data_IF_029204313811
#
_entry.id   IF_029204313811
#
_cell.length_a   1.000
_cell.length_b   1.000
_cell.length_c   1.000
_cell.angle_alpha   90.00
_cell.angle_beta   90.00
_cell.angle_gamma   90.00
#
_symmetry.space_group_name_H-M   'P 1'
#
loop_
_entity.id
_entity.type
_entity.pdbx_description
1 polymer ?
#
# COMPACT_ATOMS: atom_id res chain seq x y z
N UNK A 1 28.06 0.47 -8.40
CA UNK A 1 28.75 1.74 -7.50
C UNK A 1 27.51 2.30 -7.52
N UNK A 2 26.12 2.64 -7.09
CA UNK A 2 24.91 4.02 -6.99
C UNK A 2 25.53 4.73 -6.40
N UNK A 3 25.62 6.28 -7.07
CA UNK A 3 25.90 7.45 -6.23
C UNK A 3 24.71 7.99 -5.77
N UNK A 4 24.42 7.62 -4.66
CA UNK A 4 23.34 8.24 -4.24
C UNK A 4 23.65 9.47 -3.65
N UNK A 5 22.90 10.62 -3.89
CA UNK A 5 23.73 11.77 -3.45
C UNK A 5 23.54 11.90 -1.74
N UNK A 6 24.40 12.30 -1.00
CA UNK A 6 24.27 12.58 0.40
C UNK A 6 23.43 13.45 0.92
N UNK A 7 22.35 12.59 1.74
CA UNK A 7 21.27 13.26 2.38
C UNK A 7 21.78 14.15 3.15
N UNK A 8 21.70 14.92 3.07
CA UNK A 8 21.35 16.50 4.02
C UNK A 8 21.52 16.04 5.13
N UNK A 9 22.13 15.67 6.39
CA UNK A 9 22.30 15.81 7.72
C UNK A 9 21.13 16.82 8.33
N UNK A 10 19.75 16.84 8.39
CA UNK A 10 19.03 18.27 9.00
C UNK A 10 20.20 18.76 9.69
N UNK A 11 20.83 19.87 9.13
CA UNK A 11 21.65 20.80 10.35
C UNK A 11 20.82 21.16 11.64
N UNK A 12 21.86 20.77 12.66
CA UNK A 12 22.00 21.21 14.17
C UNK A 12 21.44 23.21 13.83
N UNK A 13 21.07 23.26 13.08
CA UNK A 13 20.27 24.65 12.93
C UNK A 13 18.95 25.18 13.78
N UNK A 14 19.27 26.14 14.50
CA UNK A 14 18.20 26.40 15.28
C UNK A 14 17.07 26.42 14.90
N UNK A 15 15.93 25.40 15.24
CA UNK A 15 14.75 25.31 14.85
C UNK A 15 14.06 26.82 14.90
N UNK A 16 13.25 27.10 13.61
CA UNK A 16 12.63 28.09 13.03
C UNK A 16 12.11 28.69 13.92
N UNK A 17 11.14 27.76 14.57
CA UNK A 17 10.45 28.07 15.94
C UNK A 17 10.10 28.51 16.86
N UNK A 18 11.86 28.32 17.56
CA UNK A 18 12.67 28.93 18.86
C UNK A 18 12.56 30.73 18.37
N UNK A 19 12.90 31.26 17.17
CA UNK A 19 13.07 32.57 17.36
C UNK A 19 11.75 33.24 17.07
N UNK A 20 10.58 32.55 17.19
CA UNK A 20 9.41 33.43 16.85
C UNK A 20 8.76 33.55 18.35
N UNK A 21 8.25 34.92 18.58
CA UNK A 21 7.80 35.24 19.65
C UNK A 21 6.57 35.09 19.72
N UNK A 22 5.86 34.86 18.84
CA UNK A 22 4.69 34.11 18.67
C UNK A 22 4.08 33.06 19.74
N UNK A 23 5.48 32.21 19.02
CA UNK A 23 5.74 30.55 20.20
C UNK A 23 5.87 30.61 21.27
N UNK A 24 6.68 31.73 22.00
CA UNK A 24 6.69 31.78 23.02
C UNK A 24 6.50 31.08 24.36
N UNK A 25 5.18 31.73 24.59
CA UNK A 25 4.45 31.00 25.33
C UNK A 25 4.28 29.55 25.48
N UNK A 26 4.59 29.02 24.16
CA UNK A 26 3.92 27.28 23.63
C UNK A 26 5.57 26.76 23.88
N UNK A 27 6.66 27.19 24.07
CA UNK A 27 8.14 26.25 23.70
C UNK A 27 8.06 25.63 24.57
N UNK A 28 7.71 25.09 26.07
CA UNK A 28 7.71 24.37 26.46
C UNK A 28 7.21 22.61 26.42
N UNK A 29 5.98 23.12 25.55
CA UNK A 29 4.93 22.30 25.09
C UNK A 29 5.13 21.47 23.64
N UNK A 30 6.13 22.55 22.80
CA UNK A 30 6.63 22.14 21.88
C UNK A 30 8.33 21.48 21.39
N UNK A 31 8.42 21.83 22.72
CA UNK A 31 9.97 21.18 23.14
C UNK A 31 9.23 19.74 24.12
N UNK A 32 8.25 19.66 24.85
CA UNK A 32 8.37 18.04 24.70
C UNK A 32 7.35 16.99 24.03
N UNK A 33 7.12 17.87 22.77
CA UNK A 33 6.52 17.04 21.27
C UNK A 33 8.04 16.79 20.85
N UNK A 34 8.76 17.47 20.59
CA UNK A 34 9.48 17.26 20.20
C UNK A 34 10.55 16.25 20.61
N UNK A 35 10.88 16.07 22.08
CA UNK A 35 11.24 14.76 22.40
C UNK A 35 10.38 13.81 22.64
N UNK A 36 9.56 13.81 22.53
CA UNK A 36 8.36 12.57 22.14
C UNK A 36 9.18 11.92 20.90
N UNK A 37 8.52 13.10 19.94
CA UNK A 37 9.23 12.47 18.31
C UNK A 37 9.68 12.06 18.44
N UNK A 38 11.51 12.31 18.82
CA UNK A 38 12.82 11.94 18.78
C UNK A 38 12.55 10.60 19.73
N UNK A 39 12.06 10.74 21.01
CA UNK A 39 12.64 9.09 21.87
C UNK A 39 11.41 8.44 20.91
N UNK A 40 10.17 8.42 20.26
CA UNK A 40 9.41 7.33 19.50
C UNK A 40 10.38 7.02 18.23
N UNK A 41 10.51 7.93 17.78
CA UNK A 41 11.63 7.16 15.90
C UNK A 41 13.15 6.20 16.81
N UNK A 42 13.18 7.35 17.55
CA UNK A 42 14.51 6.00 18.41
C UNK A 42 14.37 4.72 18.80
N UNK A 43 13.11 4.67 19.59
CA UNK A 43 12.28 3.04 19.85
C UNK A 43 11.83 2.40 18.66
N UNK A 44 11.37 2.96 17.38
CA UNK A 44 10.85 2.25 16.52
C UNK A 44 12.12 1.96 15.51
N UNK A 45 13.03 2.45 15.32
CA UNK A 45 13.95 2.14 14.37
C UNK A 45 15.15 1.82 15.17
N UNK A 46 14.74 1.64 16.35
CA UNK A 46 16.34 1.19 16.93
C UNK A 46 17.52 1.38 16.37
N UNK A 47 17.44 3.21 16.42
CA UNK A 47 18.11 4.06 16.01
C UNK A 47 18.64 4.05 13.95
N UNK A 48 17.95 3.52 13.79
CA UNK A 48 17.89 3.32 11.89
C UNK A 48 17.53 4.47 11.28
N UNK A 49 18.23 4.65 10.12
CA UNK A 49 17.35 5.95 9.31
C UNK A 49 15.97 5.19 9.13
N UNK A 50 14.83 6.47 9.43
CA UNK A 50 13.42 5.86 9.28
C UNK A 50 13.18 5.46 7.78
N UNK A 51 13.95 6.29 6.58
CA UNK A 51 13.28 5.33 5.85
C UNK A 51 13.85 3.55 5.27
N UNK A 52 14.93 3.81 5.48
CA UNK A 52 15.49 1.84 5.64
C UNK A 52 14.28 1.03 7.01
N UNK A 53 13.37 1.86 7.84
CA UNK A 53 12.70 0.99 8.49
C UNK A 53 11.36 1.15 8.15
N UNK A 54 11.18 1.78 7.24
CA UNK A 54 9.38 2.24 6.53
C UNK A 54 9.50 0.98 5.43
N UNK A 55 9.40 -0.21 5.73
CA UNK A 55 9.29 -1.94 5.02
C UNK A 55 8.58 -2.85 5.39
N UNK A 56 7.31 -1.65 6.19
CA UNK A 56 5.92 -2.78 6.50
C UNK A 56 5.50 -3.53 5.82
N UNK A 57 5.43 -2.85 4.03
CA UNK A 57 5.09 -3.70 2.93
C UNK A 57 5.80 -5.11 2.99
N UNK A 58 7.24 -5.51 3.07
CA UNK A 58 8.26 -6.46 2.87
C UNK A 58 8.20 -7.39 3.64
N UNK A 59 7.62 -6.69 4.91
CA UNK A 59 7.63 -7.19 6.51
C UNK A 59 6.02 -8.54 6.84
N UNK A 60 5.37 -6.86 6.59
CA UNK A 60 3.75 -8.00 6.76
C UNK A 60 3.21 -8.22 4.94
N UNK A 61 1.72 -8.88 5.52
CA UNK A 61 0.72 -9.31 4.69
C UNK A 61 1.51 -10.89 4.30
N UNK A 62 0.90 -11.05 3.19
CA UNK A 62 1.56 -12.54 2.34
C UNK A 62 2.45 -12.31 1.89
N UNK A 63 3.48 -13.14 1.86
CA UNK A 63 5.41 -13.35 0.85
C UNK A 63 5.10 -14.97 0.43
N UNK A 64 5.63 -15.02 -0.78
CA UNK A 64 6.01 -16.44 -1.34
C UNK A 64 7.99 -15.87 -1.02
N UNK A 65 8.03 -16.66 -0.27
CA UNK A 65 9.51 -16.38 -0.17
C UNK A 65 9.96 -18.51 0.30
N UNK A 66 11.26 -18.37 -0.30
CA UNK A 66 11.98 -19.93 -0.58
C UNK A 66 11.07 -20.95 -0.62
N UNK A 67 10.28 -20.92 -1.88
CA UNK A 67 9.08 -22.00 -1.94
C UNK A 67 7.90 -22.05 -1.00
N UNK A 68 8.06 -21.15 0.24
CA UNK A 68 6.73 -21.11 1.07
C UNK A 68 6.26 -19.83 1.38
N UNK A 69 4.93 -20.36 1.30
CA UNK A 69 4.36 -19.18 2.06
C UNK A 69 4.35 -18.07 3.25
N UNK A 70 4.96 -16.89 3.36
CA UNK A 70 5.23 -16.26 4.89
C UNK A 70 4.14 -15.34 4.98
N UNK A 71 3.14 -15.55 6.04
CA UNK A 71 2.14 -14.28 6.28
C UNK A 71 2.48 -13.82 7.67
N UNK A 72 2.01 -12.42 7.73
CA UNK A 72 2.65 -11.86 9.03
C UNK A 72 1.55 -10.55 9.34
N UNK A 73 1.28 -10.36 10.36
CA UNK A 73 0.11 -9.13 10.96
C UNK A 73 0.41 -9.06 12.28
N UNK A 74 0.37 -7.46 12.15
CA UNK A 74 0.32 -7.01 13.76
C UNK A 74 -1.13 -6.85 14.72
N UNK A 75 -1.13 -7.38 15.43
CA UNK A 75 -2.20 -7.79 16.23
C UNK A 75 -2.22 -7.96 17.61
N UNK A 76 -1.83 -6.62 18.28
CA UNK A 76 -1.45 -6.89 19.89
C UNK A 76 -2.91 -7.13 20.27
N UNK A 77 -4.03 -7.21 20.36
CA UNK A 77 -4.80 -7.63 21.46
C UNK A 77 -5.39 -8.86 20.28
N UNK A 78 -4.93 -9.41 19.51
CA UNK A 78 -5.76 -10.94 19.48
C UNK A 78 -5.25 -12.02 20.46
N UNK A 79 -6.13 -13.20 20.46
CA UNK A 79 -6.23 -13.95 21.51
C UNK A 79 -6.07 -15.34 20.40
N UNK A 80 -6.37 -15.17 19.51
CA UNK A 80 -6.34 -16.18 18.27
C UNK A 80 -6.14 -15.43 16.80
N UNK A 81 -5.43 -16.18 15.99
CA UNK A 81 -5.59 -15.71 14.26
C UNK A 81 -5.46 -16.94 13.20
N UNK A 82 -6.47 -16.71 12.51
CA UNK A 82 -6.60 -17.73 11.07
C UNK A 82 -6.93 -16.99 9.91
N UNK A 83 -6.01 -17.39 9.11
CA UNK A 83 -6.01 -17.44 7.62
C UNK A 83 -7.29 -18.70 7.01
N UNK A 84 -8.66 -17.93 6.43
CA UNK A 84 -9.56 -18.28 6.26
C UNK A 84 -9.76 -17.54 4.27
N UNK A 85 -9.97 -18.39 3.57
CA UNK A 85 -10.43 -18.57 2.14
C UNK A 85 -11.07 -19.32 1.33
N UNK A 86 -10.58 -19.32 0.18
CA UNK A 86 -11.31 -20.15 -1.08
C UNK A 86 -9.88 -21.91 -0.69
N UNK A 87 -8.91 -21.54 0.11
CA UNK A 87 -7.97 -22.37 0.35
C UNK A 87 -8.55 -23.22 1.28
N UNK A 88 -9.14 -22.86 2.03
CA UNK A 88 -10.19 -23.32 3.29
C UNK A 88 -11.39 -23.75 3.43
N UNK A 89 -12.24 -23.65 2.40
CA UNK A 89 -13.27 -23.15 2.69
C UNK A 89 -13.99 -22.13 3.52
N UNK A 90 -13.45 -21.43 3.97
CA UNK A 90 -13.56 -19.82 4.92
C UNK A 90 -13.84 -20.18 6.23
N UNK A 91 -12.85 -21.89 6.56
CA UNK A 91 -13.34 -22.55 8.01
C UNK A 91 -11.99 -22.07 8.34
N UNK A 92 -12.13 -21.98 9.65
CA UNK A 92 -10.78 -22.23 10.56
C UNK A 92 -9.91 -23.36 11.09
N UNK A 93 -8.93 -23.55 10.00
CA UNK A 93 -8.28 -25.35 9.30
C UNK A 93 -7.17 -24.35 10.31
N UNK A 94 -6.44 -25.74 11.71
CA UNK A 94 -5.61 -25.53 12.12
C UNK A 94 -3.48 -25.08 11.69
N UNK A 95 -4.00 -25.73 10.02
CA UNK A 95 -3.11 -25.88 9.49
C UNK A 95 -2.68 -23.99 9.03
N UNK A 96 -3.60 -23.43 8.83
CA UNK A 96 -3.63 -22.27 8.43
C UNK A 96 -3.71 -20.79 9.76
N UNK A 97 -3.48 -21.79 10.78
CA UNK A 97 -3.43 -20.59 12.35
C UNK A 97 -2.13 -19.67 12.37
N UNK A 98 -2.16 -18.66 12.77
CA UNK A 98 -0.96 -17.61 12.64
C UNK A 98 -0.91 -17.91 14.53
N UNK A 99 0.43 -17.85 14.65
CA UNK A 99 1.47 -18.13 15.72
C UNK A 99 1.40 -16.84 16.19
N UNK A 100 1.60 -16.81 17.44
CA UNK A 100 2.78 -15.13 18.08
C UNK A 100 3.87 -15.10 17.79
N UNK A 101 4.37 -13.95 17.26
CA UNK A 101 5.52 -13.81 16.75
C UNK A 101 6.73 -13.09 17.61
N UNK A 102 6.09 -12.27 18.72
CA UNK A 102 6.35 -11.33 19.63
C UNK A 102 5.96 -9.82 19.18
N UNK A 103 5.91 -8.91 20.02
CA UNK A 103 5.60 -7.19 20.15
C UNK A 103 4.18 -7.04 19.15
N UNK A 104 3.24 -8.06 19.57
CA UNK A 104 2.05 -8.46 18.60
C UNK A 104 1.96 -8.42 17.33
N UNK A 105 3.59 -9.30 16.95
CA UNK A 105 3.27 -10.03 15.32
C UNK A 105 2.80 -11.42 15.86
N UNK A 106 2.08 -11.59 14.55
CA UNK A 106 1.44 -13.01 14.11
C UNK A 106 2.02 -13.77 13.26
N UNK A 107 2.17 -14.89 13.02
CA UNK A 107 2.99 -15.26 11.77
C UNK A 107 2.37 -16.67 11.19
N UNK A 108 2.44 -17.07 10.05
CA UNK A 108 2.25 -18.39 9.80
C UNK A 108 3.38 -18.48 8.27
N UNK A 109 3.60 -19.74 8.61
CA UNK A 109 4.24 -20.32 7.46
C UNK A 109 3.74 -21.68 6.87
N UNK A 110 3.36 -21.65 5.38
CA UNK A 110 2.73 -22.73 4.38
C UNK A 110 3.70 -23.14 3.64
N UNK A 111 3.03 -24.88 3.07
CA UNK A 111 3.47 -25.04 2.16
C UNK A 111 3.38 -24.57 0.78
N UNK A 112 3.90 -24.40 0.12
CA UNK A 112 4.20 -23.62 -1.14
C UNK A 112 2.62 -24.06 -2.24
N UNK A 113 2.22 -25.27 -2.39
CA UNK A 113 0.66 -25.67 -2.38
C UNK A 113 -0.36 -25.32 -1.66
N UNK A 114 -0.13 -24.69 -0.67
CA UNK A 114 -1.53 -24.29 0.08
C UNK A 114 -2.07 -23.19 -0.05
N UNK A 115 -1.72 -22.23 -0.97
CA UNK A 115 -2.71 -21.19 -1.33
C UNK A 115 -2.26 -20.48 -3.08
N UNK A 116 -3.02 -20.41 -3.89
CA UNK A 116 -2.73 -20.45 -5.25
C UNK A 116 -2.99 -18.85 -5.48
N UNK A 117 -2.24 -18.49 -6.66
CA UNK A 117 -2.67 -17.56 -7.35
C UNK A 117 -4.43 -17.09 -7.66
N UNK A 118 -5.18 -16.08 -7.11
CA UNK A 118 -6.35 -15.75 -7.31
C UNK A 118 -6.91 -16.30 -6.32
N UNK A 119 -7.05 -17.06 -5.42
CA UNK A 119 -7.50 -17.72 -4.04
C UNK A 119 -7.74 -15.70 -3.31
N UNK A 120 -9.02 -15.84 -2.71
CA UNK A 120 -9.54 -15.11 -2.27
C UNK A 120 -9.49 -15.11 -0.64
N UNK A 121 -8.91 -14.66 0.57
CA UNK A 121 -8.70 -14.82 1.67
C UNK A 121 -9.35 -13.29 2.49
N UNK A 122 -8.89 -13.58 4.07
CA UNK A 122 -9.00 -12.60 4.96
C UNK A 122 -8.54 -13.28 6.39
N UNK A 123 -8.10 -12.62 7.05
CA UNK A 123 -8.03 -12.75 8.80
C UNK A 123 -9.30 -12.94 9.58
N UNK A 124 -9.58 -14.43 10.15
CA UNK A 124 -10.25 -14.39 11.32
C UNK A 124 -9.76 -14.03 12.55
N UNK A 125 -10.44 -13.45 13.11
CA UNK A 125 -9.25 -12.55 14.05
C UNK A 125 -10.51 -13.01 15.67
N UNK A 126 -9.67 -13.55 16.79
CA UNK A 126 -10.24 -13.18 17.70
C UNK A 126 -9.73 -12.48 18.97
N UNK A 127 -10.94 -11.94 19.47
CA UNK A 127 -10.04 -11.14 20.62
C UNK A 127 -11.57 -10.81 21.86
N UNK A 128 -10.77 -10.70 23.35
CA UNK A 128 -11.25 -10.11 24.82
C UNK A 128 -12.84 -9.90 24.07
N UNK A 129 -13.79 -10.53 23.80
CA UNK A 129 -15.32 -10.15 23.85
C UNK A 129 -15.57 -10.35 22.62
N UNK A 130 -15.17 -10.76 21.27
CA UNK A 130 -15.10 -10.94 19.54
C UNK A 130 -14.66 -11.68 19.16
N UNK A 131 -15.10 -11.85 17.64
CA UNK A 131 -14.33 -12.15 16.72
C UNK A 131 -14.63 -11.45 15.43
N UNK A 132 -14.08 -11.86 14.38
CA UNK A 132 -14.71 -11.10 12.67
C UNK A 132 -13.44 -11.46 12.05
N UNK A 133 -14.19 -11.10 10.83
CA UNK A 133 -13.23 -11.20 9.48
C UNK A 133 -12.22 -9.83 8.87
N UNK A 134 -11.17 -9.94 8.82
CA UNK A 134 -10.06 -8.51 8.53
C UNK A 134 -9.81 -8.66 7.58
N UNK A 135 -9.07 -7.62 6.77
CA UNK A 135 -8.67 -7.52 5.80
C UNK A 135 -7.12 -7.24 6.08
N UNK A 136 -6.30 -8.45 5.72
CA UNK A 136 -4.50 -8.08 5.86
C UNK A 136 -3.84 -6.62 5.60
N UNK A 137 -3.29 -5.94 6.56
CA UNK A 137 -3.56 -4.41 6.31
C UNK A 137 -2.30 -4.15 4.91
N UNK A 138 -1.46 -5.06 4.70
CA UNK A 138 -0.60 -4.92 3.96
C UNK A 138 -1.11 -5.76 2.50
N UNK A 139 -2.25 -6.33 2.19
CA UNK A 139 -2.73 -7.24 1.46
C UNK A 139 -2.21 -6.31 0.09
N UNK A 140 -1.53 -6.89 -1.20
CA UNK A 140 -1.17 -6.28 -2.14
C UNK A 140 -2.16 -6.28 -3.14
N UNK A 141 -3.59 -6.77 -3.22
CA UNK A 141 -4.17 -7.39 -3.85
C UNK A 141 -5.90 -7.14 -3.10
N UNK A 142 -6.49 -6.59 -3.39
CA UNK A 142 -7.71 -6.56 -2.37
C UNK A 142 -9.53 -6.12 -3.67
N UNK A 143 -9.79 -7.37 -4.01
CA UNK A 143 -11.07 -7.03 -4.45
C UNK A 143 -12.26 -7.14 -3.89
N UNK A 144 -13.62 -6.34 -4.82
CA UNK A 144 -14.91 -6.26 -3.95
C UNK A 144 -16.19 -7.36 -4.40
N UNK A 145 -17.24 -8.19 -3.63
CA UNK A 145 -17.58 -9.23 -4.23
C UNK A 145 -18.39 -8.73 -4.59
N UNK A 146 -18.51 -7.17 -5.08
CA UNK A 146 -20.31 -6.88 -6.16
C UNK A 146 -19.31 -6.20 -7.24
N UNK A 147 -19.92 -5.89 -8.82
CA UNK A 147 -19.71 -5.34 -9.41
C UNK A 147 -20.54 -3.79 -9.58
N UNK A 148 -21.69 -4.04 -8.69
CA UNK A 148 -22.69 -2.53 -8.20
C UNK A 148 -21.73 -1.73 -7.45
N UNK A 149 -21.77 -0.20 -8.01
CA UNK A 149 -20.88 0.60 -7.54
C UNK A 149 -21.60 1.45 -6.63
N UNK A 150 -22.62 1.24 -6.50
CA UNK A 150 -23.66 2.36 -5.35
C UNK A 150 -24.33 1.16 -4.19
N UNK A 151 -23.75 0.03 -4.18
CA UNK A 151 -23.84 -1.03 -3.04
C UNK A 151 -23.12 -0.23 -1.82
N UNK A 152 -23.74 0.04 -0.88
CA UNK A 152 -22.90 0.24 0.46
C UNK A 152 -22.80 -0.44 1.50
N UNK A 153 -23.19 -1.23 1.26
CA UNK A 153 -22.40 -2.90 1.65
C UNK A 153 -21.10 -3.97 1.03
N UNK A 154 -20.79 -3.13 0.49
CA UNK A 154 -19.25 -3.56 -0.67
C UNK A 154 -18.26 -4.63 0.79
N UNK A 155 -18.47 -5.55 0.14
CA UNK A 155 -17.41 -6.41 0.88
C UNK A 155 -16.08 -6.88 0.15
N UNK A 156 -14.79 -6.50 0.55
CA UNK A 156 -13.78 -7.01 0.32
C UNK A 156 -12.92 -7.90 1.01
N UNK A 157 -12.61 -9.05 0.01
CA UNK A 157 -11.40 -10.09 0.26
C UNK A 157 -10.18 -9.54 -0.32
N UNK A 158 -8.82 -10.01 0.46
CA UNK A 158 -7.85 -9.68 0.12
C UNK A 158 -7.55 -11.02 -0.84
N UNK A 159 -6.67 -10.66 -2.17
CA UNK A 159 -6.12 -12.05 -3.08
C UNK A 159 -5.25 -12.82 -3.02
N UNK A 160 -4.91 -13.68 -3.21
CA UNK A 160 -3.27 -14.29 -3.51
C UNK A 160 -2.56 -13.93 -4.61
N UNK A 161 -1.78 -12.73 -4.97
CA UNK A 161 -1.84 -12.17 -6.04
C UNK A 161 0.38 -12.87 -6.34
N UNK A 162 0.15 -13.66 -7.18
CA UNK A 162 1.26 -14.64 -7.72
C UNK A 162 1.15 -15.11 -9.09
N UNK A 163 1.48 -13.91 -9.87
CA UNK A 163 1.51 -14.19 -11.31
C UNK A 163 2.00 -15.10 -12.13
N UNK A 164 1.97 -16.26 -12.61
CA UNK A 164 2.93 -17.38 -13.25
C UNK A 164 4.34 -16.43 -13.81
N UNK A 165 3.80 -15.43 -14.16
CA UNK A 165 5.24 -14.83 -14.89
C UNK A 165 5.30 -13.35 -14.30
N UNK A 166 6.33 -12.98 -13.87
CA UNK A 166 6.79 -11.73 -13.18
C UNK A 166 6.81 -10.78 -14.03
N UNK A 167 6.34 -9.33 -13.78
CA UNK A 167 6.37 -8.23 -14.67
C UNK A 167 7.41 -7.70 -14.71
N UNK A 168 8.06 -7.66 -15.83
CA UNK A 168 9.39 -7.50 -16.43
C UNK A 168 9.84 -5.75 -16.91
N UNK A 169 10.16 -4.61 -16.51
CA UNK A 169 10.35 -3.76 -16.42
C UNK A 169 11.10 -3.03 -17.83
N UNK A 170 10.65 -2.34 -18.72
CA UNK A 170 10.99 -2.41 -19.94
C UNK A 170 12.11 -0.96 -20.03
N UNK A 171 11.19 -0.18 -19.41
CA UNK A 171 12.21 1.15 -19.40
C UNK A 171 12.57 1.59 -17.66
N UNK A 172 13.65 2.36 -17.37
CA UNK A 172 14.05 3.11 -16.14
C UNK A 172 13.22 4.16 -16.01
N UNK A 173 13.08 4.78 -14.27
CA UNK A 173 12.64 6.04 -14.55
C UNK A 173 13.70 7.11 -15.45
N UNK A 174 12.64 8.21 -15.87
CA UNK A 174 13.75 9.36 -16.25
C UNK A 174 14.19 10.16 -14.93
N UNK A 175 15.33 10.61 -15.62
CA UNK A 175 16.01 11.51 -14.32
C UNK A 175 15.37 12.59 -13.91
N UNK A 176 15.46 12.91 -13.30
CA UNK A 176 14.94 13.95 -11.87
C UNK A 176 15.39 15.44 -12.44
N UNK A 177 13.87 15.78 -12.80
CA UNK A 177 13.67 16.91 -13.20
C UNK A 177 12.93 17.77 -12.23
N UNK A 178 12.88 19.17 -12.96
CA UNK A 178 11.80 20.45 -12.01
C UNK A 178 10.39 19.65 -12.65
N UNK A 179 9.98 19.52 -11.70
CA UNK A 179 8.03 18.86 -12.06
C UNK A 179 7.38 19.79 -12.42
N UNK A 180 6.74 19.41 -13.78
CA UNK A 180 5.74 19.95 -14.66
C UNK A 180 4.48 18.74 -14.31
N UNK A 181 3.50 18.93 -13.05
CA UNK A 181 2.74 17.92 -13.12
C UNK A 181 1.68 18.17 -13.61
N UNK A 182 1.16 17.06 -14.14
CA UNK A 182 -0.30 16.55 -14.63
C UNK A 182 -0.83 15.87 -13.77
N UNK A 183 -1.92 16.48 -12.70
CA UNK A 183 -2.71 15.60 -11.75
C UNK A 183 -4.11 15.16 -12.76
N UNK A 184 -4.19 13.75 -12.18
CA UNK A 184 -5.10 12.81 -12.99
C UNK A 184 -5.84 11.68 -12.37
N UNK A 185 -6.72 11.49 -12.90
CA UNK A 185 -7.95 10.52 -11.83
C UNK A 185 -8.36 9.36 -13.23
N UNK A 186 -7.83 7.96 -12.77
CA UNK A 186 -7.55 7.27 -14.11
C UNK A 186 -9.19 6.71 -14.56
N UNK A 187 -10.00 6.56 -13.39
CA UNK A 187 -11.43 6.25 -14.16
C UNK A 187 -12.36 7.48 -14.75
N UNK A 188 -11.68 8.44 -14.70
CA UNK A 188 -12.77 9.55 -14.89
C UNK A 188 -11.56 10.49 -16.33
N UNK A 189 -10.53 10.07 -16.69
CA UNK A 189 -9.87 10.44 -17.78
C UNK A 189 -10.15 10.21 -18.71
N UNK A 190 -11.63 9.67 -19.41
CA UNK A 190 -11.90 9.34 -20.48
C UNK A 190 -13.28 10.01 -21.09
N UNK A 191 -13.47 9.54 -22.19
CA UNK A 191 -14.59 10.24 -22.67
C UNK A 191 -15.83 9.43 -22.73
N UNK A 192 -15.44 8.54 -22.87
CA UNK A 192 -16.79 6.95 -22.93
C UNK A 192 -17.54 6.95 -21.18
N UNK A 193 -18.95 6.11 -21.41
CA UNK A 193 -19.45 6.09 -20.28
C UNK A 193 -18.58 4.79 -19.46
N UNK A 194 -18.38 5.52 -18.52
CA UNK A 194 -18.16 4.33 -17.53
C UNK A 194 -17.00 4.59 -16.72
N UNK A 195 -16.35 3.37 -16.30
CA UNK A 195 -15.04 3.93 -15.37
C UNK A 195 -14.08 3.63 -16.53
N UNK A 196 -13.15 4.57 -16.24
CA UNK A 196 -11.82 4.12 -17.23
C UNK A 196 -10.97 3.38 -16.44
N UNK A 197 -10.05 2.47 -17.04
CA UNK A 197 -9.02 1.36 -16.84
C UNK A 197 -7.43 1.61 -17.07
N UNK A 198 -6.51 0.85 -15.78
CA UNK A 198 -5.37 1.65 -16.21
C UNK A 198 -4.55 1.19 -17.79
N UNK A 199 -5.55 0.13 -18.75
CA UNK A 199 -4.69 0.08 -19.67
C UNK A 199 -5.45 1.31 -20.73
N UNK A 200 -6.64 1.68 -20.20
CA UNK A 200 -7.45 2.83 -21.46
C UNK A 200 -6.32 4.15 -21.44
N UNK A 201 -6.28 3.94 -19.90
CA UNK A 201 -5.53 5.33 -19.35
C UNK A 201 -3.74 5.54 -19.93
N UNK A 202 -3.14 4.13 -20.01
CA UNK A 202 -1.83 3.89 -20.49
C UNK A 202 -2.10 4.21 -22.10
N UNK A 203 -3.38 3.78 -22.97
CA UNK A 203 -2.77 3.48 -24.42
C UNK A 203 -3.27 5.39 -24.89
N UNK A 204 -4.18 5.66 -24.18
CA UNK A 204 -5.25 7.21 -24.77
C UNK A 204 -5.00 8.69 -23.76
N UNK A 205 -4.20 8.62 -22.60
CA UNK A 205 -4.06 9.46 -22.37
C UNK A 205 -2.63 9.58 -21.35
N UNK A 206 -1.88 9.44 -21.26
CA UNK A 206 -0.29 9.44 -20.92
C UNK A 206 0.42 10.11 -22.57
N UNK A 207 0.16 9.18 -23.52
CA UNK A 207 0.70 10.29 -24.85
C UNK A 207 0.12 11.91 -24.77
N UNK A 208 -1.20 11.97 -24.53
CA UNK A 208 -1.64 13.57 -24.31
C UNK A 208 -1.14 14.13 -23.90
N UNK A 209 -0.74 13.37 -22.45
CA UNK A 209 0.34 14.43 -21.02
C UNK A 209 1.29 14.33 -21.52
N UNK A 210 1.96 13.44 -22.16
CA UNK A 210 3.71 13.83 -22.84
C UNK A 210 3.76 15.09 -23.99
N UNK A 211 2.66 14.71 -24.82
CA UNK A 211 2.62 15.71 -25.66
C UNK A 211 2.50 17.20 -25.29
N UNK A 212 1.63 17.32 -24.35
CA UNK A 212 1.02 18.53 -23.77
C UNK A 212 2.23 18.83 -22.94
N UNK A 213 3.63 18.61 -22.67
CA UNK A 213 5.12 18.92 -22.27
C UNK A 213 5.25 18.80 -20.80
N UNK A 214 4.39 18.00 -19.94
CA UNK A 214 4.65 17.62 -18.70
C UNK A 214 5.45 16.61 -18.53
N UNK A 215 6.25 16.35 -17.34
CA UNK A 215 7.52 15.51 -16.88
C UNK A 215 6.74 14.92 -15.94
N UNK A 216 5.62 14.57 -15.56
CA UNK A 216 5.46 14.75 -14.37
C UNK A 216 3.89 14.11 -14.37
N UNK A 217 3.69 12.58 -13.69
CA UNK A 217 1.88 12.31 -13.33
C UNK A 217 2.03 12.38 -12.50
N UNK A 218 0.62 13.18 -12.01
CA UNK A 218 0.01 12.55 -10.24
C UNK A 218 -1.02 11.81 -10.45
N UNK A 219 -0.95 10.44 -10.25
CA UNK A 219 -2.55 9.60 -10.11
C UNK A 219 -3.58 10.01 -8.54
N UNK A 220 -3.84 10.59 -8.86
CA UNK A 220 -5.15 10.84 -7.87
C UNK A 220 -6.08 9.40 -7.09
N UNK A 221 -5.66 9.29 -6.03
CA UNK A 221 -6.50 8.16 -5.24
C UNK A 221 -6.49 7.05 -5.48
N UNK A 222 -5.28 6.15 -6.04
CA UNK A 222 -5.68 4.63 -7.18
C UNK A 222 -5.42 3.81 -5.95
N UNK A 223 -5.37 4.38 -4.99
CA UNK A 223 -5.93 2.97 -3.95
C UNK A 223 -7.04 2.05 -3.93
N UNK A 224 -7.20 0.83 -3.13
CA UNK A 224 -9.06 0.34 -3.22
C UNK A 224 -9.57 0.78 -2.05
N UNK A 225 -10.75 1.72 -2.28
CA UNK A 225 -11.58 2.33 -2.08
C UNK A 225 -13.03 1.72 -2.56
N UNK A 226 -14.01 1.76 -1.43
CA UNK A 226 -15.47 0.89 -1.59
C UNK A 226 -16.78 1.97 -2.11
N UNK A 227 -16.31 3.22 -2.11
CA UNK A 227 -17.40 3.90 -2.61
C UNK A 227 -16.59 5.05 -3.85
N UNK A 228 -16.80 4.88 -4.97
CA UNK A 228 -16.33 5.26 -6.00
C UNK A 228 -16.71 6.55 -6.58
N UNK A 229 -17.84 7.70 -5.38
CA UNK A 229 -18.57 8.66 -5.85
C UNK A 229 -17.20 9.50 -4.58
N UNK A 230 -16.02 8.76 -3.97
CA UNK A 230 -15.20 9.55 -3.28
C UNK A 230 -13.99 9.82 -4.07
N UNK A 231 -13.91 9.52 -5.01
CA UNK A 231 -12.59 9.64 -5.74
C UNK A 231 -11.71 9.00 -5.59
N UNK A 232 -11.49 7.74 -4.91
CA UNK A 232 -10.50 7.22 -3.95
C UNK A 232 -10.01 7.75 -2.68
N UNK A 233 -10.94 8.75 -2.05
CA UNK A 233 -10.49 9.72 -0.94
C UNK A 233 -10.89 8.95 0.96
N UNK A 234 -11.69 7.60 0.30
CA UNK A 234 -12.29 7.00 1.05
C UNK A 234 -11.38 5.52 1.33
N UNK A 235 -10.26 5.83 1.60
CA UNK A 235 -9.32 3.96 1.63
C UNK A 235 -9.54 3.14 1.76
N UNK A 236 -9.37 2.08 1.80
CA UNK A 236 -10.47 0.78 2.24
C UNK A 236 -8.93 0.04 2.48
N UNK A 237 -7.61 -0.03 1.44
CA UNK A 237 -5.91 -0.63 1.98
C UNK A 237 -5.58 0.18 1.21
N UNK A 238 -4.34 0.95 1.73
CA UNK A 238 -3.03 1.36 1.49
C UNK A 238 -2.26 0.47 0.22
N UNK A 239 -2.13 -0.57 0.32
CA UNK A 239 -1.12 -1.52 -0.61
C UNK A 239 -1.93 -2.30 -1.57
N UNK A 240 -3.35 -1.73 -2.05
CA UNK A 240 -3.64 -2.30 -3.35
C UNK A 240 -4.37 -1.27 -4.09
N UNK A 241 -4.33 -1.66 -5.15
CA UNK A 241 -4.56 -0.18 -6.37
C UNK A 241 -5.98 -0.83 -6.61
N UNK A 242 -6.96 0.18 -6.88
CA UNK A 242 -8.43 -0.07 -6.88
C UNK A 242 -8.56 -1.39 -7.94
N UNK A 243 -9.43 -2.41 -7.66
CA UNK A 243 -9.98 -3.22 -8.73
C UNK A 243 -10.79 -2.80 -9.60
N UNK A 244 -11.48 -1.55 -9.43
CA UNK A 244 -12.13 -0.89 -10.50
C UNK A 244 -11.30 -0.85 -11.72
N UNK A 245 -10.19 -0.28 -11.81
CA UNK A 245 -9.20 0.06 -12.39
C UNK A 245 -8.28 -0.71 -13.35
N UNK A 246 -8.18 -1.85 -12.54
CA UNK A 246 -7.59 -2.83 -13.37
C UNK A 246 -7.01 -3.70 -12.40
N UNK A 247 -5.88 -4.78 -12.42
CA UNK A 247 -4.73 -4.93 -12.16
C UNK A 247 -3.44 -4.68 -11.70
N UNK A 248 -2.93 -4.89 -10.58
CA UNK A 248 -1.64 -4.48 -10.17
C UNK A 248 -0.56 -4.75 -11.71
N UNK A 249 -0.60 -6.23 -12.17
CA UNK A 249 0.36 -5.80 -13.45
C UNK A 249 -0.16 -4.97 -14.59
N UNK A 250 -1.62 -4.33 -14.94
CA UNK A 250 -1.98 -3.47 -15.79
C UNK A 250 -1.25 -2.15 -14.92
N UNK A 251 -1.07 -1.72 -13.84
CA UNK A 251 -0.90 -0.73 -12.98
C UNK A 251 0.57 -0.66 -13.30
N UNK A 252 1.56 -1.46 -13.41
CA UNK A 252 2.92 -1.89 -13.50
C UNK A 252 3.01 -1.04 -15.12
N UNK A 253 2.66 -1.52 -15.96
CA UNK A 253 2.45 -1.20 -17.15
C UNK A 253 2.72 0.20 -17.68
N UNK A 254 1.12 0.77 -16.73
CA UNK A 254 0.93 2.07 -16.92
C UNK A 254 2.55 3.15 -16.49
N UNK A 255 2.65 2.72 -15.36
CA UNK A 255 4.08 3.15 -14.77
C UNK A 255 5.18 2.93 -15.69
N UNK A 256 5.38 1.80 -16.40
CA UNK A 256 6.50 1.53 -17.28
C UNK A 256 6.08 1.93 -18.52
N UNK A 257 5.34 2.59 -19.23
CA UNK A 257 4.63 3.09 -20.44
C UNK A 257 4.99 4.62 -20.07
N UNK A 258 4.40 5.22 -19.22
CA UNK A 258 5.03 6.58 -18.53
C UNK A 258 6.35 6.67 -18.77
N UNK A 259 7.35 5.76 -17.79
CA UNK A 259 8.38 5.85 -18.14
C UNK A 259 9.15 6.24 -19.31
N UNK A 260 8.48 5.12 -20.38
CA UNK A 260 8.96 5.37 -21.77
C UNK A 260 8.49 6.24 -22.32
N UNK A 261 7.54 7.29 -22.11
CA UNK A 261 7.44 8.77 -22.72
C UNK A 261 8.18 9.94 -21.66
N UNK A 262 8.65 9.08 -20.86
CA UNK A 262 9.78 10.62 -20.13
C UNK A 262 8.84 11.00 -19.07
N UNK A 263 7.98 10.84 -18.38
CA UNK A 263 6.93 10.74 -17.09
C UNK A 263 7.34 10.38 -16.37
#
# INVERSE_FOLDING_TARGET
MTNQPPMRRLSNAPRSWRADPWLAPYLEIIRQRDEYIVGRRQAMTDGKNLLDWADCHDRYGLHHVQGQWRFREWLPNADAVWLVGDFSNWERLERFRLHPAGQGDWEARLEATAMHHGDQYRLHVCWPGGEGLRIPACARRVVRNTTDLWRSDVVFNAQVWQPPQLYVWQHDAPPAQAPLVYEAHVGMAQEKSGIGTFVEFTETVLPRIAAGGYNTVQIMAIQQHPYYGSFGYHVANFFAVCDLFGTPEEFKALVDAAHGLGL
#
